data_IF_932948069354
#
_entry.id   IF_932948069354
#
_cell.length_a   1.000
_cell.length_b   1.000
_cell.length_c   1.000
_cell.angle_alpha   90.00
_cell.angle_beta   90.00
_cell.angle_gamma   90.00
#
_symmetry.space_group_name_H-M   'P 1'
#
loop_
_entity.id
_entity.type
_entity.pdbx_description
1 polymer ?
#
# COMPACT_ATOMS: atom_id res chain seq x y z
N UNK A 1 36.87 -14.12 2.66
CA UNK A 1 38.14 -13.94 2.52
C UNK A 1 38.63 -13.33 0.90
N UNK A 2 37.87 -12.92 0.54
CA UNK A 2 38.22 -12.02 -0.90
C UNK A 2 38.73 -10.73 -0.90
N UNK A 3 38.50 -9.76 0.06
CA UNK A 3 38.51 -8.52 0.38
C UNK A 3 39.28 -7.94 0.84
N UNK A 4 39.62 -8.27 1.46
CA UNK A 4 41.06 -7.99 2.94
C UNK A 4 42.37 -7.73 2.07
N UNK A 5 42.87 -8.28 1.12
CA UNK A 5 44.47 -8.04 0.58
C UNK A 5 44.07 -6.63 -0.28
N UNK A 6 42.65 -6.56 -0.62
CA UNK A 6 42.68 -5.42 -1.90
C UNK A 6 42.36 -4.18 -0.99
N UNK A 7 41.43 -4.11 0.02
CA UNK A 7 41.06 -3.37 0.72
C UNK A 7 41.52 -2.79 1.93
N UNK A 8 42.29 -3.98 2.83
CA UNK A 8 42.18 -4.44 4.52
C UNK A 8 41.27 -4.61 5.17
N UNK A 9 41.60 -5.42 5.93
CA UNK A 9 40.88 -5.75 7.35
C UNK A 9 39.88 -4.96 7.92
N UNK A 10 39.90 -4.09 8.29
CA UNK A 10 38.59 -3.22 8.86
C UNK A 10 37.72 -2.74 7.19
N UNK A 11 38.02 -1.99 6.18
CA UNK A 11 37.17 -1.91 5.72
C UNK A 11 36.27 -3.03 4.93
N UNK A 12 37.24 -4.57 4.77
CA UNK A 12 36.54 -5.76 4.55
C UNK A 12 35.46 -6.48 5.07
N UNK A 13 35.66 -6.12 6.62
CA UNK A 13 35.00 -6.35 7.72
C UNK A 13 33.27 -5.25 7.63
N UNK A 14 33.69 -3.99 7.56
CA UNK A 14 32.31 -3.13 6.96
C UNK A 14 31.75 -3.69 6.35
N UNK A 15 31.99 -3.13 4.69
CA UNK A 15 31.66 -4.36 3.73
C UNK A 15 30.87 -5.58 4.10
N UNK A 16 31.64 -6.31 4.52
CA UNK A 16 31.03 -7.90 4.90
C UNK A 16 29.77 -7.69 5.83
N UNK A 17 29.70 -6.82 6.49
CA UNK A 17 28.61 -6.63 7.62
C UNK A 17 27.50 -5.87 6.95
N UNK A 18 27.64 -4.64 6.40
CA UNK A 18 26.57 -3.92 6.01
C UNK A 18 25.88 -4.73 4.70
N UNK A 19 27.19 -5.48 3.73
CA UNK A 19 26.13 -5.68 2.28
C UNK A 19 26.16 -7.48 2.71
N UNK A 20 27.05 -7.99 3.66
CA UNK A 20 27.30 -9.99 3.10
C UNK A 20 24.96 -10.24 4.09
N UNK A 21 24.58 -9.06 4.33
CA UNK A 21 22.91 -9.45 4.43
C UNK A 21 21.84 -9.20 3.97
N UNK A 22 22.45 -8.15 3.09
CA UNK A 22 21.83 -7.12 2.18
C UNK A 22 21.44 -7.82 1.02
N UNK A 23 20.39 -7.88 -0.22
CA UNK A 23 20.10 -8.36 -1.48
C UNK A 23 19.37 -6.60 -2.09
N UNK A 24 19.88 -7.21 -3.19
CA UNK A 24 18.96 -5.66 -4.55
C UNK A 24 17.74 -6.34 -4.14
N UNK A 25 16.99 -4.98 -3.98
CA UNK A 25 15.43 -4.74 -4.52
C UNK A 25 15.39 -5.39 -5.92
N UNK A 26 13.95 -6.10 -6.07
CA UNK A 26 13.17 -6.72 -7.42
C UNK A 26 12.13 -6.00 -7.62
N UNK A 27 11.68 -5.81 -8.67
CA UNK A 27 10.35 -5.35 -8.94
C UNK A 27 9.04 -5.66 -8.64
N UNK A 28 9.02 -6.95 -7.50
CA UNK A 28 8.52 -7.82 -6.82
C UNK A 28 8.40 -7.20 -5.23
N UNK A 29 9.45 -6.53 -4.94
CA UNK A 29 9.38 -5.84 -3.91
C UNK A 29 8.69 -4.24 -3.85
N UNK A 30 7.66 -4.00 -2.87
CA UNK A 30 6.81 -2.65 -2.70
C UNK A 30 8.25 -2.13 -1.51
N UNK A 31 8.64 -0.75 -2.23
CA UNK A 31 8.96 0.39 -1.52
C UNK A 31 7.97 1.41 -1.04
N UNK A 32 8.18 1.17 0.36
CA UNK A 32 6.60 1.94 0.89
C UNK A 32 6.63 3.12 1.30
N UNK A 33 5.83 4.09 0.92
CA UNK A 33 5.80 5.68 1.06
C UNK A 33 6.36 6.32 2.23
N UNK A 34 6.31 5.48 3.51
CA UNK A 34 7.08 6.54 4.46
C UNK A 34 8.48 6.44 4.25
N UNK A 35 8.94 5.33 3.26
CA UNK A 35 10.91 5.50 2.44
C UNK A 35 10.73 6.54 2.20
N UNK A 36 10.33 7.41 1.64
CA UNK A 36 10.15 8.99 0.87
C UNK A 36 10.98 9.87 1.80
N UNK A 37 10.82 9.99 3.40
CA UNK A 37 11.94 10.77 4.15
C UNK A 37 12.95 10.19 4.21
N UNK A 38 13.03 8.93 3.96
CA UNK A 38 14.98 8.60 4.84
C UNK A 38 15.52 8.24 3.65
N UNK A 39 15.01 7.93 2.41
CA UNK A 39 15.69 7.48 1.09
C UNK A 39 16.92 8.69 0.50
N UNK A 40 17.85 8.12 0.28
CA UNK A 40 19.39 9.33 0.46
C UNK A 40 19.73 9.86 1.30
N UNK A 41 19.18 10.21 2.75
CA UNK A 41 19.60 10.33 3.82
C UNK A 41 21.04 9.68 4.56
N UNK A 42 21.82 10.20 5.20
CA UNK A 42 22.59 9.75 6.03
C UNK A 42 21.99 8.94 7.40
N UNK A 43 23.03 8.09 7.37
CA UNK A 43 22.88 7.31 8.93
C UNK A 43 23.62 7.35 9.80
N UNK A 44 23.94 7.48 10.73
CA UNK A 44 25.33 7.41 11.62
C UNK A 44 25.45 6.20 12.06
N UNK A 45 24.60 5.15 11.91
CA UNK A 45 25.27 3.73 11.58
C UNK A 45 26.20 3.17 10.91
N UNK A 46 26.78 4.27 10.21
CA UNK A 46 27.66 3.83 8.88
C UNK A 46 28.84 4.71 8.96
N UNK A 47 30.11 4.46 8.75
CA UNK A 47 30.85 5.80 8.33
C UNK A 47 30.59 6.18 6.36
N UNK A 48 30.68 7.41 6.15
CA UNK A 48 31.10 7.55 4.98
C UNK A 48 31.71 7.11 4.22
N UNK A 49 31.49 6.78 3.01
CA UNK A 49 30.70 6.78 2.07
C UNK A 49 29.62 6.03 2.49
N UNK A 50 29.66 5.59 3.14
CA UNK A 50 29.07 3.87 2.96
C UNK A 50 27.25 3.96 3.91
N UNK A 51 27.33 5.40 4.22
CA UNK A 51 26.08 5.78 4.99
C UNK A 51 25.23 6.51 4.76
N UNK A 52 24.51 6.27 2.70
CA UNK A 52 23.40 7.00 2.36
C UNK A 52 22.27 6.07 2.26
N UNK A 53 20.91 6.12 2.70
CA UNK A 53 19.96 4.80 2.72
C UNK A 53 19.43 4.84 1.59
N UNK A 54 19.27 3.18 1.14
CA UNK A 54 19.05 2.71 -0.25
C UNK A 54 20.38 3.14 -1.45
N UNK A 55 21.16 3.99 -1.29
CA UNK A 55 22.29 4.04 -1.78
C UNK A 55 23.52 3.64 -1.66
N UNK A 56 24.22 3.30 -0.95
CA UNK A 56 25.39 2.98 -0.10
C UNK A 56 25.42 2.52 1.09
N UNK A 57 24.19 2.24 1.93
CA UNK A 57 23.46 1.75 3.24
C UNK A 57 22.00 1.22 2.66
N UNK A 58 22.05 -0.35 2.65
CA UNK A 58 20.85 -0.96 2.66
C UNK A 58 19.76 -0.45 3.16
N UNK A 59 18.56 -0.48 2.40
CA UNK A 59 17.66 -0.31 3.36
C UNK A 59 16.83 -1.28 4.19
N UNK A 60 16.88 -0.94 5.29
CA UNK A 60 15.96 -1.97 6.30
C UNK A 60 14.77 -2.34 6.32
N UNK A 61 14.24 -3.52 7.15
CA UNK A 61 13.39 -4.52 6.78
C UNK A 61 11.78 -3.27 6.96
N UNK A 62 12.27 -2.53 7.59
CA UNK A 62 11.41 -1.75 8.03
C UNK A 62 10.22 -0.72 6.62
N UNK A 63 11.77 -0.60 5.48
CA UNK A 63 11.21 0.06 4.31
C UNK A 63 10.58 -0.69 3.11
N UNK A 64 10.77 -1.78 2.74
CA UNK A 64 10.68 -2.86 2.05
C UNK A 64 9.87 -3.52 2.21
N UNK A 65 8.51 -4.24 1.91
CA UNK A 65 7.69 -4.97 1.33
C UNK A 65 8.50 -6.33 0.58
N UNK A 66 9.16 -7.05 1.10
CA UNK A 66 9.39 -8.47 -0.08
C UNK A 66 8.37 -8.96 -0.80
N UNK A 67 8.82 -9.18 -1.56
CA UNK A 67 7.80 -10.72 -2.52
C UNK A 67 7.02 -11.56 -1.61
N UNK A 68 7.62 -11.91 -0.77
CA UNK A 68 7.53 -13.13 -0.13
C UNK A 68 6.31 -12.49 1.22
N UNK A 69 6.80 -11.62 2.01
CA UNK A 69 5.52 -10.92 2.75
C UNK A 69 4.81 -10.29 2.24
N UNK A 70 4.98 -9.62 1.23
CA UNK A 70 3.66 -9.17 0.19
C UNK A 70 2.90 -10.51 0.02
N UNK A 71 3.26 -11.73 -0.53
CA UNK A 71 2.23 -12.69 -0.23
C UNK A 71 1.94 -13.53 0.66
N UNK A 72 2.48 -13.17 2.01
CA UNK A 72 1.94 -13.64 3.31
C UNK A 72 0.90 -13.00 3.16
N UNK A 73 0.91 -11.33 3.44
CA UNK A 73 -0.27 -10.47 3.64
C UNK A 73 -1.35 -10.74 2.24
N UNK A 74 -1.18 -10.75 1.40
CA UNK A 74 -2.09 -10.99 0.45
C UNK A 74 -2.79 -12.62 0.93
N UNK A 75 -2.32 -13.53 1.33
CA UNK A 75 -2.49 -15.18 1.37
C UNK A 75 -3.65 -14.41 2.99
N UNK A 76 -3.09 -14.01 3.95
CA UNK A 76 -4.04 -13.45 4.94
C UNK A 76 -5.13 -12.69 4.83
N UNK A 77 -4.62 -11.90 3.85
CA UNK A 77 -6.10 -11.34 3.25
C UNK A 77 -7.18 -11.79 2.88
N UNK A 78 -6.76 -12.93 2.00
CA UNK A 78 -8.12 -13.29 1.45
C UNK A 78 -8.67 -14.26 1.90
N UNK A 79 -7.67 -15.02 2.90
CA UNK A 79 -8.26 -16.39 4.02
C UNK A 79 -9.54 -14.93 4.84
N UNK A 80 -8.99 -14.15 5.29
CA UNK A 80 -10.34 -13.59 6.48
C UNK A 80 -11.54 -12.79 5.54
N UNK A 81 -11.25 -12.33 3.88
CA UNK A 81 -12.64 -12.20 3.19
C UNK A 81 -13.52 -13.06 2.90
N UNK A 82 -12.84 -14.38 2.75
CA UNK A 82 -13.31 -15.73 2.41
C UNK A 82 -14.51 -15.43 3.81
N UNK A 83 -13.62 -15.97 4.75
CA UNK A 83 -14.49 -16.13 6.47
C UNK A 83 -15.38 -15.19 6.41
N UNK A 84 -15.31 -13.63 6.31
CA UNK A 84 -16.23 -12.62 6.19
C UNK A 84 -17.32 -12.80 4.98
N UNK A 85 -16.59 -12.90 3.67
CA UNK A 85 -17.88 -13.71 2.92
C UNK A 85 -19.07 -14.72 3.28
N UNK A 86 -18.32 -16.25 3.70
CA UNK A 86 -18.71 -17.10 4.18
C UNK A 86 -19.76 -16.39 5.64
N UNK A 87 -19.40 -16.48 6.47
CA UNK A 87 -20.23 -15.40 7.38
C UNK A 87 -21.65 -14.85 7.08
N UNK A 88 -21.22 -13.58 6.27
CA UNK A 88 -22.13 -13.29 5.90
C UNK A 88 -23.37 -13.91 5.04
N UNK A 89 -23.15 -14.96 4.40
CA UNK A 89 -24.04 -15.95 3.55
C UNK A 89 -24.94 -16.12 4.64
N UNK A 90 -23.85 -17.20 5.72
CA UNK A 90 -24.64 -17.89 6.94
C UNK A 90 -25.78 -17.34 7.52
N UNK A 91 -25.56 -15.79 7.81
CA UNK A 91 -26.04 -14.77 8.89
C UNK A 91 -27.15 -13.94 7.96
N UNK A 92 -26.73 -14.13 6.85
CA UNK A 92 -27.87 -13.45 5.74
C UNK A 92 -27.81 -11.98 6.18
N UNK A 93 -25.95 -11.32 5.90
CA UNK A 93 -26.02 -9.80 6.12
C UNK A 93 -25.79 -9.62 4.62
N UNK A 94 -25.88 -8.41 4.78
CA UNK A 94 -25.26 -7.59 3.46
C UNK A 94 -24.07 -7.88 3.40
N UNK A 95 -23.42 -7.85 2.06
CA UNK A 95 -22.31 -8.02 2.19
C UNK A 95 -21.17 -6.92 0.59
N UNK A 96 -20.28 -6.75 1.09
CA UNK A 96 -19.49 -5.90 0.35
C UNK A 96 -18.36 -6.85 -0.09
N UNK A 97 -17.88 -6.71 -1.59
CA UNK A 97 -16.58 -7.75 -2.01
C UNK A 97 -15.82 -6.35 -1.94
N UNK A 98 -15.13 -5.68 -1.00
CA UNK A 98 -14.38 -4.46 -0.73
C UNK A 98 -12.61 -4.72 -1.86
N UNK A 99 -12.58 -5.86 -2.00
CA UNK A 99 -11.07 -6.52 -2.53
C UNK A 99 -11.55 -6.32 -4.26
N UNK A 100 -12.77 -6.84 -4.64
CA UNK A 100 -13.40 -6.28 -5.99
C UNK A 100 -13.37 -5.48 -6.44
N UNK A 101 -13.88 -4.53 -5.63
CA UNK A 101 -13.89 -2.46 -5.93
C UNK A 101 -11.97 -1.95 -5.42
N UNK A 102 -11.91 -2.35 -4.92
CA UNK A 102 -10.19 -2.05 -5.16
C UNK A 102 -9.52 -2.62 -6.14
N UNK A 103 -9.51 -3.60 -6.83
CA UNK A 103 -9.70 -4.32 -7.98
C UNK A 103 -10.04 -3.34 -9.17
N UNK A 104 -11.18 -3.02 -9.10
CA UNK A 104 -11.77 -2.23 -9.78
C UNK A 104 -11.27 -0.37 -9.91
N UNK A 105 -10.91 -0.13 -8.69
CA UNK A 105 -10.35 1.38 -8.74
C UNK A 105 -8.62 1.47 -9.07
N UNK A 106 -7.92 0.58 -8.79
CA UNK A 106 -6.67 -0.20 -9.59
C UNK A 106 -6.92 -0.25 -11.77
N UNK A 107 -7.80 -0.56 -11.65
CA UNK A 107 -7.67 -0.19 -13.03
C UNK A 107 -8.07 1.12 -13.90
N UNK A 108 -7.56 1.72 -15.06
CA UNK A 108 -7.32 2.87 -15.73
C UNK A 108 -8.87 3.95 -15.98
N UNK A 109 -9.56 2.62 -16.15
CA UNK A 109 -11.30 2.69 -15.93
C UNK A 109 -11.83 3.48 -14.48
N UNK A 110 -11.41 3.14 -13.28
CA UNK A 110 -11.90 3.53 -12.20
C UNK A 110 -12.97 2.88 -11.96
N UNK A 111 -14.17 3.79 -11.08
CA UNK A 111 -15.14 4.05 -10.85
C UNK A 111 -15.68 5.46 -11.43
N UNK A 112 -16.57 5.20 -12.06
CA UNK A 112 -17.40 6.62 -12.39
C UNK A 112 -18.37 6.57 -11.54
N UNK A 113 -18.75 8.16 -11.03
CA UNK A 113 -19.55 8.71 -10.34
C UNK A 113 -20.01 10.11 -11.09
N UNK A 114 -21.01 10.54 -11.38
CA UNK A 114 -21.78 11.50 -11.84
C UNK A 114 -20.57 12.39 -12.88
N UNK A 115 -20.29 11.64 -14.12
CA UNK A 115 -19.18 12.27 -14.90
C UNK A 115 -17.79 12.56 -13.89
N UNK A 116 -17.23 12.19 -12.88
CA UNK A 116 -16.08 12.18 -12.46
C UNK A 116 -15.39 10.73 -12.03
N UNK A 117 -14.26 10.36 -12.69
CA UNK A 117 -13.85 9.06 -12.79
C UNK A 117 -12.47 9.33 -11.10
N UNK A 118 -12.96 8.33 -10.49
CA UNK A 118 -12.21 7.71 -9.09
C UNK A 118 -11.29 6.47 -9.17
N UNK A 119 -9.87 6.93 -9.09
CA UNK A 119 -8.95 5.80 -9.26
C UNK A 119 -7.91 5.54 -7.74
N UNK A 120 -7.36 4.16 -7.80
CA UNK A 120 -6.44 4.09 -6.95
C UNK A 120 -4.98 5.09 -6.47
N UNK A 121 -5.26 5.46 -7.71
CA UNK A 121 -3.60 6.50 -8.73
C UNK A 121 -3.28 7.40 -7.10
N UNK A 122 -2.35 7.67 -6.62
CA UNK A 122 -1.95 8.70 -5.64
C UNK A 122 -1.69 9.71 -5.89
N UNK A 123 -2.48 10.38 -5.09
CA UNK A 123 -2.40 11.96 -5.10
C UNK A 123 -3.57 12.59 -6.51
N UNK A 124 -3.69 11.83 -7.02
CA UNK A 124 -4.67 12.76 -8.51
C UNK A 124 -5.54 11.53 -9.12
N UNK A 125 -6.09 10.32 -7.95
CA UNK A 125 -6.89 9.25 -8.23
C UNK A 125 -8.01 9.46 -7.33
N UNK A 126 -8.01 10.89 -6.99
CA UNK A 126 -9.41 11.29 -5.78
C UNK A 126 -9.93 10.26 -4.68
N UNK A 127 -9.38 9.32 -4.44
CA UNK A 127 -9.81 8.48 -3.49
C UNK A 127 -9.41 7.73 -2.14
N UNK A 128 -7.69 7.67 -2.50
CA UNK A 128 -6.63 7.79 -1.14
C UNK A 128 -6.18 8.90 -0.97
N UNK A 129 -5.96 8.91 0.30
CA UNK A 129 -5.36 10.61 1.16
C UNK A 129 -3.84 10.88 0.73
N UNK A 130 -2.77 11.89 1.17
CA UNK A 130 -1.61 11.74 0.89
C UNK A 130 -0.48 11.01 1.61
N UNK A 131 -0.94 9.86 2.63
CA UNK A 131 -0.49 8.89 3.45
C UNK A 131 -0.46 7.58 2.87
N UNK A 132 -1.07 7.75 1.29
CA UNK A 132 -1.22 6.49 0.91
C UNK A 132 -2.31 5.52 0.83
N UNK A 133 -2.65 5.12 2.04
CA UNK A 133 -3.53 4.18 3.26
C UNK A 133 -5.29 4.36 3.46
N UNK A 134 -5.05 5.58 3.95
CA UNK A 134 -6.44 6.21 4.58
C UNK A 134 -7.25 6.89 2.93
N UNK A 135 -8.42 6.32 2.98
CA UNK A 135 -9.20 7.05 1.62
C UNK A 135 -9.85 8.47 2.01
N UNK A 136 -10.09 9.62 0.76
CA UNK A 136 -10.45 10.89 1.34
C UNK A 136 -11.73 10.70 1.81
N UNK A 137 -12.30 12.06 1.79
CA UNK A 137 -13.92 11.83 2.28
C UNK A 137 -14.62 11.41 0.80
N UNK A 138 -14.15 11.68 -0.49
CA UNK A 138 -14.58 10.95 -1.52
C UNK A 138 -14.17 9.61 -1.62
N UNK A 139 -13.49 9.01 -1.44
CA UNK A 139 -13.03 7.16 -1.20
C UNK A 139 -14.17 6.98 -0.34
N UNK A 140 -14.09 7.33 1.15
CA UNK A 140 -15.16 7.15 1.70
C UNK A 140 -16.34 7.10 1.04
N UNK A 141 -16.91 8.22 0.34
CA UNK A 141 -18.31 8.35 0.41
C UNK A 141 -18.61 7.17 -1.48
N UNK A 142 -17.48 6.54 -2.04
CA UNK A 142 -17.44 5.70 -2.56
C UNK A 142 -17.45 4.12 -2.14
N UNK A 143 -17.07 3.93 -1.21
CA UNK A 143 -16.82 3.01 -0.50
C UNK A 143 -18.88 2.94 0.78
N UNK A 144 -19.20 3.71 1.30
CA UNK A 144 -20.40 4.16 1.88
C UNK A 144 -20.97 3.51 0.73
N UNK A 145 -21.30 4.43 -0.75
CA UNK A 145 -22.38 4.01 -1.39
C UNK A 145 -22.82 2.57 -1.77
N UNK A 146 -21.15 1.70 -1.85
CA UNK A 146 -21.02 0.28 -2.23
C UNK A 146 -22.08 -0.48 -0.74
N UNK A 147 -21.99 -0.17 0.63
CA UNK A 147 -22.12 -0.71 0.98
C UNK A 147 -24.02 -0.47 1.81
N UNK A 148 -24.75 0.50 1.00
CA UNK A 148 -25.86 1.58 0.71
C UNK A 148 -26.55 0.56 -0.50
N UNK A 149 -25.79 0.19 -1.01
CA UNK A 149 -26.17 -0.88 -2.72
C UNK A 149 -26.29 -2.17 -1.83
N UNK A 150 -25.33 -2.57 -1.47
CA UNK A 150 -25.55 -4.16 -0.19
C UNK A 150 -26.51 -4.27 0.59
N UNK A 151 -26.86 -3.12 1.19
CA UNK A 151 -27.62 -2.99 2.17
C UNK A 151 -29.15 -3.01 1.25
N UNK A 152 -29.35 -2.11 0.60
CA UNK A 152 -30.41 -2.40 -0.18
C UNK A 152 -30.96 -3.32 -1.38
N UNK A 153 -30.01 -4.19 -1.80
CA UNK A 153 -30.14 -5.46 -2.33
C UNK A 153 -30.53 -6.23 -1.34
N UNK A 154 -29.83 -6.60 -0.17
CA UNK A 154 -30.01 -8.13 0.60
C UNK A 154 -31.01 -7.60 1.39
N UNK A 155 -31.64 -6.56 2.09
CA UNK A 155 -33.27 -5.80 3.03
C UNK A 155 -33.73 -5.64 2.27
N UNK A 156 -34.21 -5.28 0.82
CA UNK A 156 -34.89 -4.90 -0.05
C UNK A 156 -35.28 -3.16 0.73
N UNK A 157 -34.17 -2.77 0.78
CA UNK A 157 -34.48 -1.32 1.85
C UNK A 157 -34.54 -0.33 0.28
N UNK A 158 -34.62 1.25 0.85
CA UNK A 158 -34.20 2.28 -0.21
C UNK A 158 -34.01 3.47 0.38
N UNK A 159 -32.84 2.74 0.77
CA UNK A 159 -31.38 3.87 1.05
C UNK A 159 -30.91 4.75 0.13
N UNK A 160 -31.35 6.26 -0.18
CA UNK A 160 -30.54 6.82 -1.17
C UNK A 160 -28.66 6.95 -0.76
N UNK A 161 -27.98 6.82 -2.14
CA UNK A 161 -27.03 6.54 -2.23
C UNK A 161 -26.63 8.49 -2.12
N UNK A 162 -25.12 8.95 -1.59
CA UNK A 162 -24.91 10.30 -1.30
C UNK A 162 -24.04 10.37 -2.85
N UNK A 163 -23.88 11.57 -2.96
CA UNK A 163 -23.16 12.21 -3.92
C UNK A 163 -22.01 12.32 -3.63
N UNK A 164 -20.88 11.50 -4.01
CA UNK A 164 -19.36 11.47 -3.65
C UNK A 164 -18.99 12.65 -3.99
N UNK A 165 -19.02 13.41 -4.86
CA UNK A 165 -18.64 14.85 -5.19
C UNK A 165 -18.39 15.67 -4.34
N UNK A 166 -19.59 15.55 -3.50
CA UNK A 166 -20.06 16.76 -2.59
C UNK A 166 -18.94 16.35 -1.34
N UNK A 167 -18.10 15.04 -1.09
CA UNK A 167 -17.29 14.98 -0.12
C UNK A 167 -15.77 15.72 -0.66
N UNK A 168 -14.81 15.54 0.27
CA UNK A 168 -13.64 16.73 0.23
C UNK A 168 -12.63 15.30 -0.17
N UNK A 169 -11.72 15.90 -1.23
CA UNK A 169 -10.66 15.30 -1.48
C UNK A 169 -8.84 16.02 -1.36
N UNK A 170 -8.56 15.36 -1.66
CA UNK A 170 -6.61 16.11 -1.08
C UNK A 170 -7.08 17.26 -1.98
N UNK A 171 -6.29 18.27 -0.90
CA UNK A 171 -6.48 19.70 -1.07
C UNK A 171 -5.10 19.67 -1.85
N UNK A 172 -4.85 20.72 -2.72
CA UNK A 172 -3.96 21.13 -3.09
C UNK A 172 -3.16 22.78 -2.47
N UNK A 173 -1.78 23.05 -2.50
CA UNK A 173 -2.09 24.10 -2.19
C UNK A 173 -2.20 25.08 -3.11
#
# INVERSE_FOLDING_TARGET
>A
PILTPKIGLAAATLYGQLYGQARQTTAEDYVLLTTSSVIGTETTSAPAPLNVYGISYPLQNQHVLTKTEAANVKTAVDAYNAKIKALAATYKLAFVDANAKMVELNKSSGIQFDGVKYTAKFVTGGTFSLDGVHLTGRGYAVVANEFIQAINKQYKSTLPVVNVNNYSGVKFP
#
